data_IF_463726725571
#
_entry.id   IF_463726725571
#
_cell.length_a   1.000
_cell.length_b   1.000
_cell.length_c   1.000
_cell.angle_alpha   90.00
_cell.angle_beta   90.00
_cell.angle_gamma   90.00
#
_symmetry.space_group_name_H-M   'P 1'
#
loop_
_entity.id
_entity.type
_entity.pdbx_description
1 polymer ?
#
# COMPACT_ATOMS: atom_id res chain seq x y z
N UNK A 1 6.25 -2.19 -34.39
CA UNK A 1 6.49 -1.12 -32.74
C UNK A 1 5.32 -2.01 -32.23
N UNK A 2 5.35 -2.35 -31.48
CA UNK A 2 4.16 -2.62 -30.13
C UNK A 2 5.15 -1.69 -29.35
N UNK A 3 4.45 0.03 -28.99
CA UNK A 3 4.78 0.82 -28.17
C UNK A 3 4.01 -0.35 -26.62
N UNK A 4 4.89 -0.56 -25.74
CA UNK A 4 4.62 -0.46 -24.63
C UNK A 4 3.90 0.69 -24.39
N UNK A 5 2.70 0.53 -24.02
CA UNK A 5 1.64 1.20 -23.15
C UNK A 5 2.05 0.68 -21.65
N UNK A 6 2.45 1.70 -21.14
CA UNK A 6 2.74 1.67 -19.66
C UNK A 6 1.39 1.65 -19.24
N UNK A 7 0.26 -0.04 -18.99
CA UNK A 7 -0.72 0.63 -18.37
C UNK A 7 -0.55 1.35 -17.17
N UNK A 8 -1.89 1.78 -17.10
CA UNK A 8 -2.13 2.96 -16.04
C UNK A 8 -2.14 1.96 -14.55
N UNK A 9 -1.05 2.60 -13.38
CA UNK A 9 -1.03 1.67 -12.28
C UNK A 9 -1.60 2.92 -11.08
N UNK A 10 -2.34 2.33 -10.51
CA UNK A 10 -2.65 2.38 -9.07
C UNK A 10 -2.02 2.05 -7.45
N UNK A 11 -1.59 2.89 -6.61
CA UNK A 11 -1.41 2.23 -5.39
C UNK A 11 -1.83 2.89 -4.45
N UNK A 12 -2.92 1.54 -3.51
CA UNK A 12 -3.34 1.92 -1.78
C UNK A 12 -2.73 2.10 -1.44
N UNK A 13 -1.79 3.03 -0.46
CA UNK A 13 -0.67 2.79 0.74
C UNK A 13 -0.94 3.78 1.82
N UNK A 14 -0.30 3.43 3.13
CA UNK A 14 -0.21 4.01 4.18
C UNK A 14 1.42 3.47 4.69
N UNK A 15 1.55 3.76 5.96
CA UNK A 15 2.27 3.81 6.88
C UNK A 15 2.12 3.53 8.52
N UNK A 16 2.73 2.84 9.53
CA UNK A 16 2.45 3.22 10.81
C UNK A 16 3.23 4.15 11.15
N UNK A 17 2.60 4.96 11.93
CA UNK A 17 3.12 6.62 12.48
C UNK A 17 4.32 6.53 13.38
N UNK A 18 4.84 5.32 13.98
CA UNK A 18 6.45 5.04 14.37
C UNK A 18 7.51 4.73 13.12
N UNK A 19 6.83 5.02 11.98
CA UNK A 19 8.24 5.15 10.78
C UNK A 19 8.97 6.60 11.04
N UNK A 20 10.17 6.66 10.60
CA UNK A 20 10.89 8.05 10.64
C UNK A 20 9.85 8.66 9.48
N UNK A 21 10.53 10.18 9.29
CA UNK A 21 9.78 10.97 8.03
C UNK A 21 10.23 11.14 7.33
N UNK A 22 11.93 10.57 6.68
CA UNK A 22 12.74 10.79 5.84
C UNK A 22 12.32 9.10 5.22
N UNK A 23 12.28 8.14 6.05
CA UNK A 23 11.47 7.05 5.19
C UNK A 23 9.89 6.80 4.50
N UNK A 24 8.87 7.58 5.05
CA UNK A 24 7.39 8.05 4.50
C UNK A 24 8.10 9.00 3.22
N UNK A 25 8.69 9.66 3.51
CA UNK A 25 9.19 10.66 2.43
C UNK A 25 9.70 9.76 0.53
N UNK A 26 11.09 8.88 1.44
CA UNK A 26 11.38 7.81 0.26
C UNK A 26 10.61 6.91 -0.02
N UNK A 27 9.57 6.60 0.75
CA UNK A 27 8.61 5.73 0.19
C UNK A 27 7.69 6.35 -1.10
N UNK A 28 7.28 8.05 -0.34
CA UNK A 28 6.35 8.43 -1.02
C UNK A 28 6.74 8.77 -2.84
N UNK A 29 7.93 8.96 -2.61
CA UNK A 29 9.09 9.26 -3.89
C UNK A 29 9.31 7.73 -4.92
N UNK A 30 9.09 6.85 -4.58
CA UNK A 30 9.43 5.52 -4.66
C UNK A 30 7.88 5.18 -5.52
N UNK A 31 6.91 5.73 -4.69
CA UNK A 31 5.44 5.62 -5.35
C UNK A 31 4.67 6.71 -6.55
N UNK A 32 5.71 7.93 -6.10
CA UNK A 32 5.66 9.20 -7.41
C UNK A 32 6.44 8.75 -8.68
N UNK A 33 7.58 8.21 -8.66
CA UNK A 33 8.03 7.20 -9.67
C UNK A 33 7.17 6.23 -10.67
N UNK A 34 6.58 5.07 -9.92
CA UNK A 34 6.06 4.56 -10.20
C UNK A 34 4.70 4.03 -10.59
N UNK A 35 3.90 5.08 -10.31
CA UNK A 35 2.30 4.58 -10.21
C UNK A 35 1.73 6.32 -10.66
N UNK A 36 0.96 5.99 -11.74
CA UNK A 36 -0.03 7.13 -12.04
C UNK A 36 -0.92 7.96 -10.98
N UNK A 37 -1.38 7.16 -10.29
CA UNK A 37 -2.42 7.76 -9.03
C UNK A 37 -1.94 7.09 -7.94
N UNK A 38 -1.74 7.48 -6.60
CA UNK A 38 -1.21 7.43 -5.54
C UNK A 38 -2.46 7.73 -4.16
N UNK A 39 -3.58 6.92 -4.05
CA UNK A 39 -4.24 6.98 -2.89
C UNK A 39 -4.10 6.19 -1.85
N UNK A 40 -3.76 7.51 -0.48
CA UNK A 40 -3.26 7.46 1.05
C UNK A 40 -4.54 7.33 1.54
N UNK A 41 -4.21 6.27 2.48
CA UNK A 41 -5.06 6.48 3.95
C UNK A 41 -4.36 6.75 5.27
N UNK A 42 -5.26 7.10 5.95
CA UNK A 42 -4.43 6.95 7.42
C UNK A 42 -5.30 6.70 8.25
N UNK A 43 -5.12 5.35 9.33
CA UNK A 43 -6.00 4.74 10.05
C UNK A 43 -5.25 5.34 11.62
N UNK A 44 -5.88 4.70 12.69
CA UNK A 44 -5.41 5.36 13.90
C UNK A 44 -3.95 4.82 14.42
N UNK A 45 -3.64 4.35 13.82
CA UNK A 45 -2.24 4.38 13.77
C UNK A 45 -1.59 5.28 14.14
N UNK A 46 -1.41 6.66 14.73
CA UNK A 46 -0.74 7.52 14.68
C UNK A 46 0.67 7.70 15.43
N UNK A 47 0.61 6.47 16.05
CA UNK A 47 1.50 6.35 17.46
C UNK A 47 2.73 7.21 17.74
N UNK A 48 2.07 8.36 18.13
CA UNK A 48 2.86 9.41 18.91
C UNK A 48 2.54 10.73 17.86
N UNK A 49 2.22 10.18 16.95
CA UNK A 49 2.21 11.28 15.31
C UNK A 49 0.78 12.13 15.70
N UNK A 50 0.95 13.75 15.26
CA UNK A 50 -0.74 13.98 14.70
C UNK A 50 -0.70 13.49 14.01
N UNK A 51 -2.52 13.38 13.80
CA UNK A 51 -3.22 13.01 12.63
C UNK A 51 -3.08 13.70 10.90
N UNK A 52 -2.70 13.29 10.29
CA UNK A 52 -1.94 14.21 8.64
C UNK A 52 -0.76 14.19 8.54
N UNK A 53 -0.33 13.68 9.60
CA UNK A 53 1.54 14.08 9.47
C UNK A 53 1.69 12.64 8.52
N UNK A 54 1.34 11.75 8.37
CA UNK A 54 1.61 10.25 7.56
C UNK A 54 1.42 11.27 6.28
N UNK A 55 0.09 11.17 6.06
CA UNK A 55 -0.26 11.68 4.64
C UNK A 55 0.80 12.89 4.10
N UNK A 56 0.91 13.71 5.10
CA UNK A 56 1.92 14.78 4.25
C UNK A 56 3.24 14.64 4.40
N UNK A 57 4.26 13.72 5.00
CA UNK A 57 5.00 13.13 4.54
C UNK A 57 5.27 11.94 3.51
N UNK A 58 4.51 11.36 2.48
CA UNK A 58 4.13 10.58 1.80
C UNK A 58 3.70 11.51 0.65
N UNK A 59 3.13 12.62 0.86
CA UNK A 59 2.93 14.10 -0.41
C UNK A 59 4.08 14.46 -0.67
N UNK A 60 4.93 14.81 0.39
CA UNK A 60 6.22 15.45 0.00
C UNK A 60 7.38 14.59 -0.96
N UNK A 61 7.23 13.39 -0.74
CA UNK A 61 7.81 12.39 -1.49
C UNK A 61 7.29 12.06 -2.89
N UNK A 62 6.03 12.37 -2.72
CA UNK A 62 5.01 12.02 -4.26
C UNK A 62 5.26 13.53 -4.98
N UNK A 63 5.51 14.63 -4.40
CA UNK A 63 6.04 15.67 -5.22
C UNK A 63 7.15 15.85 -6.16
N UNK A 64 8.04 14.44 -5.63
CA UNK A 64 9.16 14.62 -6.28
C UNK A 64 9.09 13.74 -7.33
N UNK A 65 8.17 12.82 -7.54
CA UNK A 65 8.05 11.84 -8.68
C UNK A 65 7.83 12.43 -10.24
N UNK A 66 7.86 11.91 -11.27
CA UNK A 66 7.86 12.54 -12.30
C UNK A 66 6.32 11.68 -12.86
N UNK A 67 6.14 10.53 -12.36
CA UNK A 67 4.97 9.90 -13.29
C UNK A 67 3.89 10.35 -12.25
N UNK A 68 3.55 10.23 -10.87
CA UNK A 68 2.27 10.44 -10.35
C UNK A 68 1.34 11.97 -11.05
N UNK A 69 0.23 11.27 -11.56
CA UNK A 69 -0.63 12.81 -11.67
C UNK A 69 -1.85 12.81 -11.09
N UNK A 70 -2.13 12.25 -10.13
CA UNK A 70 -3.61 11.81 -9.27
C UNK A 70 -3.13 11.35 -7.77
N UNK A 71 -3.37 12.70 -6.92
CA UNK A 71 -3.43 11.80 -5.36
C UNK A 71 -4.53 11.88 -4.08
N UNK A 72 -5.06 11.41 -3.88
CA UNK A 72 -6.27 11.39 -2.83
C UNK A 72 -5.54 10.73 -1.23
N UNK A 73 -6.38 11.01 -0.68
CA UNK A 73 -6.36 10.44 0.52
C UNK A 73 -7.65 10.59 1.30
N UNK A 74 -7.73 9.26 2.70
CA UNK A 74 -8.77 8.65 3.18
C UNK A 74 -8.31 9.12 4.51
N UNK A 75 -9.46 8.57 4.85
CA UNK A 75 -9.34 8.21 6.75
C UNK A 75 -9.79 6.54 7.11
N UNK A 76 -9.55 5.96 6.01
CA UNK A 76 -9.80 4.36 6.11
C UNK A 76 -9.02 3.82 4.98
N UNK A 77 -9.17 2.52 5.76
CA UNK A 77 -8.14 1.51 4.25
C UNK A 77 -9.42 1.32 3.56
N UNK A 78 -11.30 1.12 4.20
CA UNK A 78 -12.07 0.67 3.42
C UNK A 78 -12.09 1.43 2.22
N UNK A 79 -12.57 3.08 2.66
CA UNK A 79 -12.72 3.96 1.76
C UNK A 79 -11.74 3.92 0.83
N UNK A 80 -10.34 4.08 0.55
CA UNK A 80 -9.70 4.40 0.19
C UNK A 80 -9.38 3.08 -1.04
N UNK A 81 -9.57 1.49 -0.41
CA UNK A 81 -9.91 0.81 -1.92
C UNK A 81 -10.77 0.58 -2.04
N UNK A 82 -12.03 0.87 -1.67
CA UNK A 82 -13.32 0.88 -2.19
C UNK A 82 -12.99 2.33 -3.88
N UNK A 83 -12.55 3.68 -2.87
CA UNK A 83 -12.72 4.46 -4.29
C UNK A 83 -11.38 3.95 -5.37
N UNK A 84 -10.60 3.70 -4.96
CA UNK A 84 -9.49 2.97 -5.82
C UNK A 84 -10.46 1.71 -7.36
N UNK A 85 -11.31 0.88 -6.56
CA UNK A 85 -12.03 -0.20 -7.41
C UNK A 85 -13.20 0.81 -8.36
N UNK A 86 -13.84 1.65 -7.47
CA UNK A 86 -14.64 2.56 -8.49
C UNK A 86 -14.40 3.55 -9.76
N UNK A 87 -12.94 3.37 -9.19
CA UNK A 87 -12.19 4.60 -10.19
C UNK A 87 -11.39 3.83 -10.96
N UNK A 88 -11.23 2.47 -11.05
CA UNK A 88 -10.43 1.33 -11.75
C UNK A 88 -10.78 1.26 -13.52
N UNK A 89 -9.89 1.25 -14.15
CA UNK A 89 -10.36 1.33 -16.09
C UNK A 89 -9.74 0.22 -16.22
N UNK A 90 -10.25 -0.39 -17.52
CA UNK A 90 -10.46 -1.05 -18.22
C UNK A 90 -8.75 -1.66 -17.93
N UNK A 91 -7.79 -2.65 -17.87
CA UNK A 91 -6.27 -3.14 -17.71
C UNK A 91 -5.59 -2.12 -16.80
N UNK A 92 -5.70 -1.71 -15.90
CA UNK A 92 -5.37 -0.80 -15.56
C UNK A 92 -4.51 -2.27 -13.82
N UNK A 93 -3.10 -1.90 -13.29
CA UNK A 93 -2.52 -2.56 -12.38
C UNK A 93 -2.92 -2.05 -11.19
N UNK A 94 -3.97 -2.03 -10.47
CA UNK A 94 -3.84 -1.71 -9.08
C UNK A 94 -3.21 -2.70 -8.02
N UNK A 95 -2.13 -1.98 -7.23
CA UNK A 95 -1.99 -2.53 -5.83
C UNK A 95 -2.25 -2.16 -4.65
N UNK A 96 -3.02 -2.50 -3.46
CA UNK A 96 -3.85 -2.54 -2.42
C UNK A 96 -2.46 -2.98 -1.18
N UNK A 97 -1.74 -1.62 0.06
CA UNK A 97 -1.20 -2.66 0.47
C UNK A 97 -2.40 -3.42 1.60
N UNK A 98 -2.06 -4.35 2.21
CA UNK A 98 -3.48 -4.88 2.96
C UNK A 98 -3.02 -3.58 4.81
N UNK A 99 -3.93 -3.97 5.45
CA UNK A 99 -4.08 -3.16 7.01
C UNK A 99 -3.92 -4.06 8.02
N UNK A 100 -5.47 -4.49 7.90
CA UNK A 100 -5.37 -5.63 9.03
C UNK A 100 -6.13 -6.56 8.35
N UNK A 101 -5.74 -7.76 8.61
CA UNK A 101 -5.46 -9.60 7.53
C UNK A 101 -6.86 -9.33 7.07
N UNK A 102 -7.46 -9.67 8.52
CA UNK A 102 -8.53 -10.84 8.41
C UNK A 102 -9.99 -9.65 7.85
N UNK A 103 -9.72 -8.24 7.72
CA UNK A 103 -11.11 -7.35 7.35
C UNK A 103 -10.21 -7.38 6.17
N UNK A 104 -9.08 -7.38 5.30
CA UNK A 104 -8.75 -7.20 4.11
C UNK A 104 -9.51 -8.45 3.48
N UNK A 105 -9.21 -9.59 3.96
CA UNK A 105 -9.66 -10.98 3.30
C UNK A 105 -11.28 -10.98 3.49
N UNK A 106 -12.05 -10.44 4.70
CA UNK A 106 -13.51 -10.57 4.76
C UNK A 106 -13.70 -9.13 3.41
N UNK A 107 -13.27 -7.58 3.36
CA UNK A 107 -13.47 -6.83 2.19
C UNK A 107 -13.21 -7.69 0.75
N UNK A 108 -12.68 -8.23 0.61
CA UNK A 108 -12.50 -8.85 -1.05
C UNK A 108 -12.98 -10.23 -1.30
N UNK A 109 -13.62 -10.98 0.00
CA UNK A 109 -14.41 -11.83 -0.14
C UNK A 109 -16.06 -11.43 -0.69
N UNK A 110 -16.16 -10.17 -0.16
CA UNK A 110 -17.69 -9.69 -0.70
C UNK A 110 -17.69 -8.77 -2.08
N UNK A 111 -16.61 -8.75 -2.57
CA UNK A 111 -16.52 -8.54 -4.13
C UNK A 111 -17.52 -9.14 -5.17
N UNK A 112 -18.25 -8.98 -5.99
CA UNK A 112 -18.62 -9.32 -7.13
C UNK A 112 -17.72 -9.94 -8.09
N UNK A 113 -16.01 -10.92 -7.67
CA UNK A 113 -14.81 -11.34 -8.78
C UNK A 113 -15.65 -12.36 -9.81
N UNK A 114 -16.12 -11.76 -10.63
CA UNK A 114 -16.66 -12.69 -12.51
C UNK A 114 -15.20 -14.06 -12.91
N UNK A 115 -13.78 -13.63 -12.42
CA UNK A 115 -12.68 -14.74 -12.94
C UNK A 115 -11.96 -14.52 -11.73
N UNK A 116 -11.75 -15.97 -10.70
CA UNK A 116 -10.54 -15.88 -10.25
C UNK A 116 -9.31 -16.66 -10.57
N UNK A 117 -8.29 -16.24 -11.42
CA UNK A 117 -7.45 -16.83 -11.95
C UNK A 117 -6.07 -16.24 -10.75
N UNK A 118 -6.24 -17.59 -9.77
CA UNK A 118 -5.53 -17.59 -8.60
C UNK A 118 -4.01 -17.85 -9.03
N UNK A 119 -3.39 -17.26 -9.83
CA UNK A 119 -1.77 -17.17 -9.66
C UNK A 119 -1.08 -18.37 -8.88
N UNK A 120 -1.08 -19.54 -8.78
CA UNK A 120 -0.45 -20.07 -7.58
C UNK A 120 1.13 -19.53 -7.87
N UNK A 121 1.26 -18.78 -7.00
CA UNK A 121 2.97 -18.08 -6.48
C UNK A 121 3.38 -19.69 -6.62
N UNK A 122 4.26 -20.48 -7.12
CA UNK A 122 5.09 -21.25 -6.92
C UNK A 122 6.21 -21.01 -5.70
N UNK A 123 6.21 -21.22 -4.47
CA UNK A 123 7.40 -20.67 -3.53
C UNK A 123 8.07 -21.96 -4.22
N UNK A 124 8.96 -20.88 -4.43
CA UNK A 124 10.56 -21.88 -4.77
C UNK A 124 11.38 -22.41 -3.12
N UNK A 125 10.99 -23.74 -3.03
CA UNK A 125 11.88 -24.41 -2.29
C UNK A 125 13.08 -23.92 -2.17
N UNK A 126 13.05 -23.06 -1.10
CA UNK A 126 15.10 -22.41 -0.68
C UNK A 126 14.95 -22.95 0.60
N UNK A 127 15.88 -24.13 0.23
CA UNK A 127 16.41 -24.69 1.29
C UNK A 127 16.97 -24.46 2.56
N UNK A 128 16.66 -24.83 3.73
CA UNK A 128 16.58 -24.37 5.30
C UNK A 128 17.36 -23.28 5.71
N UNK A 129 17.28 -22.61 6.42
CA UNK A 129 18.14 -21.89 7.17
C UNK A 129 17.53 -21.65 8.63
N UNK A 130 17.73 -22.26 9.54
CA UNK A 130 17.21 -22.73 10.73
C UNK A 130 16.44 -21.47 11.40
N UNK A 131 15.25 -20.86 11.71
CA UNK A 131 14.87 -20.22 12.58
C UNK A 131 15.84 -19.94 14.00
N UNK A 132 16.26 -19.03 14.38
CA UNK A 132 16.89 -18.44 15.34
C UNK A 132 15.80 -17.71 16.49
N UNK A 133 15.79 -18.36 17.80
CA UNK A 133 14.92 -17.77 18.59
C UNK A 133 14.99 -16.61 18.94
N UNK A 134 13.95 -16.02 19.37
CA UNK A 134 13.21 -14.89 19.99
C UNK A 134 13.99 -14.44 21.19
N UNK A 135 14.72 -13.70 22.24
CA UNK A 135 14.89 -13.34 22.94
C UNK A 135 13.11 -13.20 23.68
N UNK A 136 13.63 -13.39 24.94
CA UNK A 136 11.77 -13.23 26.06
C UNK A 136 11.36 -11.70 26.53
N UNK A 137 10.66 -11.19 26.44
CA UNK A 137 9.66 -10.20 26.81
C UNK A 137 10.84 -9.62 27.75
N UNK A 138 11.43 -8.09 27.96
CA UNK A 138 11.41 -7.99 29.31
C UNK A 138 10.47 -7.15 29.97
N UNK A 139 9.96 -7.04 31.27
CA UNK A 139 9.01 -6.93 32.41
C UNK A 139 9.60 -5.27 32.83
N UNK A 140 9.06 -4.42 32.93
CA UNK A 140 8.66 -3.00 32.98
C UNK A 140 9.45 -2.59 34.49
N UNK A 141 10.57 -2.11 34.62
CA UNK A 141 10.98 -1.22 36.44
C UNK A 141 9.72 -0.16 36.22
#
# INVERSE_FOLDING_TARGET
>A
MYSLSLHDASAVYSAAGDRLDSDMIRQGQMLGHHFDRVILYEGTYCRGRKPGDIVHFFREGLALGARVRETKWFNTWCESVQHALDTAVAGELILIQADVVDETIEFFSKLPITDMSIGNGQRAKTDGAKQADSPAKAKPI
#
